data_IF_496351405231
#
_entry.id   IF_496351405231
#
_cell.length_a   1.000
_cell.length_b   1.000
_cell.length_c   1.000
_cell.angle_alpha   90.00
_cell.angle_beta   90.00
_cell.angle_gamma   90.00
#
_symmetry.space_group_name_H-M   'P 1'
#
loop_
_entity.id
_entity.type
_entity.pdbx_description
1 polymer ?
#
# COMPACT_ATOMS: atom_id res chain seq x y z
N UNK A 1 -16.80 6.96 11.42
CA UNK A 1 -15.55 6.82 10.52
C UNK A 1 -14.57 7.63 10.49
N UNK A 2 -13.45 6.70 10.13
CA UNK A 2 -12.39 6.73 10.32
C UNK A 2 -12.08 8.73 9.43
N UNK A 3 -11.27 9.04 9.76
CA UNK A 3 -11.20 10.19 8.59
C UNK A 3 -10.13 9.48 7.27
N UNK A 4 -10.48 9.68 6.30
CA UNK A 4 -9.33 9.80 5.37
C UNK A 4 -8.94 10.36 4.59
N UNK A 5 -7.40 10.76 4.88
CA UNK A 5 -6.64 12.09 4.53
C UNK A 5 -5.77 11.67 2.70
N UNK A 6 -6.12 12.81 1.91
CA UNK A 6 -5.67 12.73 0.53
C UNK A 6 -4.26 13.46 1.06
N UNK A 7 -3.17 13.22 0.16
CA UNK A 7 -1.98 13.83 -0.09
C UNK A 7 -1.28 13.82 -1.57
N UNK A 8 -0.27 13.98 -1.48
CA UNK A 8 0.36 14.57 -2.39
C UNK A 8 2.03 13.53 -2.31
N UNK A 9 2.05 12.69 -3.28
CA UNK A 9 3.73 11.77 -2.93
C UNK A 9 4.21 11.73 -4.15
N UNK A 10 5.99 12.10 -4.32
CA UNK A 10 6.37 12.13 -5.39
C UNK A 10 7.21 10.54 -4.96
N UNK A 11 7.22 9.58 -6.10
CA UNK A 11 7.77 8.18 -6.07
C UNK A 11 9.16 8.50 -6.29
N UNK A 12 10.11 7.29 -6.73
CA UNK A 12 11.26 7.14 -6.73
C UNK A 12 11.98 7.46 -7.98
N UNK A 13 11.12 7.14 -8.88
CA UNK A 13 11.09 7.73 -10.31
C UNK A 13 10.87 9.34 -10.27
N UNK A 14 10.55 10.09 -9.38
CA UNK A 14 10.32 11.35 -9.68
C UNK A 14 9.02 11.42 -9.88
N UNK A 15 7.99 10.75 -10.09
CA UNK A 15 6.31 10.91 -10.79
C UNK A 15 5.56 10.91 -9.74
N UNK A 16 4.39 12.13 -9.58
CA UNK A 16 4.10 12.54 -8.34
C UNK A 16 2.64 11.69 -8.95
N UNK A 17 2.00 11.71 -7.68
CA UNK A 17 0.97 10.41 -7.43
C UNK A 17 0.03 11.27 -5.93
N UNK A 18 -1.57 10.96 -6.53
CA UNK A 18 -2.51 11.30 -5.23
C UNK A 18 -2.34 10.29 -4.83
N UNK A 19 -2.29 10.32 -3.15
CA UNK A 19 -2.38 8.74 -2.40
C UNK A 19 -3.82 9.26 -1.08
N UNK A 20 -4.09 8.34 -0.74
CA UNK A 20 -4.99 8.27 0.43
C UNK A 20 -4.30 7.29 1.58
N UNK A 21 -4.53 7.79 2.99
CA UNK A 21 -4.04 7.70 4.27
C UNK A 21 -5.40 7.44 5.31
N UNK A 22 -5.24 6.68 5.96
CA UNK A 22 -6.06 5.62 7.08
C UNK A 22 -5.21 5.21 8.26
N UNK A 23 -5.66 5.27 9.32
CA UNK A 23 -5.64 4.62 10.48
C UNK A 23 -6.28 3.63 10.50
N UNK A 24 -5.95 2.50 10.60
CA UNK A 24 -6.58 1.20 11.14
C UNK A 24 -6.05 0.41 12.44
N UNK A 25 -6.96 1.10 13.53
CA UNK A 25 -6.47 0.71 15.14
C UNK A 25 -7.78 -0.26 15.77
N UNK A 26 -6.78 -1.02 16.43
CA UNK A 26 -7.43 -2.56 17.40
C UNK A 26 -6.31 -2.06 18.61
N UNK A 27 -5.89 -3.01 19.36
CA UNK A 27 -4.89 -3.20 20.19
C UNK A 27 -3.58 -3.02 19.39
N UNK A 28 -3.11 -3.35 17.92
CA UNK A 28 -2.19 -2.40 17.24
C UNK A 28 -3.24 -1.21 16.52
N UNK A 29 -1.85 -0.51 15.98
CA UNK A 29 -2.23 0.49 15.23
C UNK A 29 -1.58 0.82 13.61
N UNK A 30 -2.05 0.68 12.53
CA UNK A 30 -1.69 0.57 11.13
C UNK A 30 -1.62 2.15 10.55
N UNK A 31 -0.85 2.63 10.17
CA UNK A 31 -1.03 3.65 9.11
C UNK A 31 -1.39 2.94 7.50
N UNK A 32 -2.43 3.37 7.36
CA UNK A 32 -2.06 3.04 5.64
C UNK A 32 -2.24 3.65 4.54
N UNK A 33 -1.59 3.47 3.69
CA UNK A 33 -1.52 4.82 2.57
C UNK A 33 -1.42 3.85 1.10
N UNK A 34 -2.21 4.46 0.34
CA UNK A 34 -2.55 4.23 -0.93
C UNK A 34 -2.34 4.97 -2.64
N UNK A 35 -2.26 5.06 -3.50
CA UNK A 35 -2.47 5.44 -4.54
C UNK A 35 -1.55 4.97 -5.95
N UNK A 36 -2.66 4.66 -7.03
CA UNK A 36 -2.36 4.81 -8.60
C UNK A 36 -2.31 5.84 -9.23
N UNK A 37 -1.57 5.96 -10.86
CA UNK A 37 -2.09 6.83 -11.77
C UNK A 37 -2.95 6.41 -12.68
N UNK A 38 -3.54 4.90 -12.01
CA UNK A 38 -4.52 4.43 -13.10
C UNK A 38 -3.86 3.61 -13.98
N UNK A 39 -4.31 2.74 -15.03
CA UNK A 39 -3.53 2.08 -16.05
C UNK A 39 -3.48 3.21 -17.21
N UNK A 40 -2.57 2.93 -17.85
CA UNK A 40 -1.88 4.23 -18.67
C UNK A 40 -1.51 3.29 -19.63
N UNK A 41 -1.19 2.00 -19.80
CA UNK A 41 -0.90 1.13 -21.09
C UNK A 41 0.91 1.36 -21.14
N UNK A 42 1.45 0.09 -21.80
CA UNK A 42 3.12 0.63 -21.63
C UNK A 42 3.72 -0.73 -20.71
N UNK A 43 4.97 -0.61 -20.77
CA UNK A 43 5.85 -1.14 -19.85
C UNK A 43 6.22 0.18 -18.64
N UNK A 44 7.19 -0.08 -18.11
CA UNK A 44 7.32 0.42 -17.02
C UNK A 44 7.99 2.03 -16.94
N UNK A 45 8.66 2.11 -18.10
CA UNK A 45 8.86 3.65 -19.17
C UNK A 45 7.67 4.52 -18.80
N UNK A 46 6.50 4.22 -19.94
CA UNK A 46 5.44 4.44 -20.29
C UNK A 46 3.87 4.02 -19.46
N UNK A 47 3.80 3.63 -18.65
CA UNK A 47 2.66 2.70 -17.38
C UNK A 47 2.81 3.25 -16.27
N UNK A 48 1.50 2.79 -15.58
CA UNK A 48 1.20 2.91 -14.48
C UNK A 48 2.07 2.93 -13.48
N UNK A 49 1.67 3.73 -13.12
CA UNK A 49 2.35 4.19 -10.93
C UNK A 49 1.55 3.15 -10.04
N UNK A 50 2.02 2.50 -9.08
CA UNK A 50 1.20 1.99 -8.44
C UNK A 50 1.68 1.83 -7.08
N UNK A 51 1.71 2.69 -5.77
CA UNK A 51 2.07 2.67 -4.44
C UNK A 51 1.26 2.22 -3.42
N UNK A 52 1.65 1.62 -2.84
CA UNK A 52 0.98 1.81 -1.26
C UNK A 52 2.03 1.45 -0.09
N UNK A 53 1.27 1.84 1.14
CA UNK A 53 2.93 1.74 1.99
C UNK A 53 1.59 1.15 3.63
N UNK A 54 2.16 0.17 4.14
CA UNK A 54 1.67 -0.23 5.52
C UNK A 54 2.63 0.49 6.56
N UNK A 55 2.64 0.93 8.00
CA UNK A 55 3.52 1.68 8.76
C UNK A 55 2.70 1.12 10.12
N UNK A 56 3.77 0.54 11.35
CA UNK A 56 3.02 0.50 12.24
C UNK A 56 3.33 2.03 13.10
N UNK A 57 2.13 2.10 13.38
CA UNK A 57 2.23 3.45 13.86
C UNK A 57 1.91 3.23 15.44
N UNK A 58 1.66 1.77 16.00
CA UNK A 58 1.87 1.66 17.38
C UNK A 58 1.72 0.12 17.71
N UNK A 59 2.34 -0.49 18.55
CA UNK A 59 2.27 -2.00 18.89
C UNK A 59 2.25 -2.98 18.02
N UNK A 60 2.53 -3.05 16.43
CA UNK A 60 2.36 -4.16 15.76
C UNK A 60 3.34 -4.89 15.88
N UNK A 61 3.33 -6.22 16.18
CA UNK A 61 4.42 -7.26 16.23
C UNK A 61 4.35 -7.55 14.59
N UNK A 62 5.15 -6.85 14.01
CA UNK A 62 5.76 -7.04 12.22
C UNK A 62 7.03 -7.38 11.92
N UNK A 63 7.51 -8.23 11.09
CA UNK A 63 8.91 -8.22 10.77
C UNK A 63 8.08 -8.30 8.89
N UNK A 64 9.26 -7.72 8.43
CA UNK A 64 9.05 -7.45 6.96
C UNK A 64 10.43 -8.20 6.54
N UNK A 65 10.57 -8.95 4.94
CA UNK A 65 11.55 -9.39 4.32
C UNK A 65 11.68 -8.98 3.19
N UNK A 66 12.47 -8.52 2.42
CA UNK A 66 12.53 -8.42 1.10
C UNK A 66 13.74 -9.29 0.71
N UNK A 67 12.96 -10.19 -0.17
CA UNK A 67 13.51 -11.28 -0.71
C UNK A 67 14.33 -10.52 -2.06
N UNK A 68 15.60 -10.94 -2.33
CA UNK A 68 16.47 -10.42 -3.06
C UNK A 68 17.05 -11.48 -4.07
N UNK A 69 17.08 -10.91 -5.49
CA UNK A 69 17.82 -12.12 -6.34
C UNK A 69 19.42 -11.83 -6.22
N UNK A 70 20.02 -13.01 -6.74
CA UNK A 70 21.78 -12.78 -7.17
C UNK A 70 22.21 -11.71 -7.73
N UNK A 71 21.42 -10.62 -7.85
CA UNK A 71 21.82 -10.24 -8.55
C UNK A 71 21.61 -8.42 -7.30
N UNK A 72 20.90 -8.52 -6.21
CA UNK A 72 20.36 -7.75 -5.25
C UNK A 72 19.14 -6.79 -5.80
N UNK A 73 18.36 -7.49 -6.85
CA UNK A 73 17.88 -6.66 -6.62
C UNK A 73 15.98 -7.31 -6.58
N UNK A 74 15.00 -6.45 -5.92
CA UNK A 74 13.98 -7.29 -5.40
C UNK A 74 13.51 -8.44 -6.20
N UNK A 75 13.19 -9.26 -5.72
CA UNK A 75 12.08 -10.53 -5.87
C UNK A 75 10.71 -10.39 -5.80
N UNK A 76 10.89 -10.33 -4.63
CA UNK A 76 9.57 -10.36 -3.75
C UNK A 76 9.67 -9.32 -2.22
N UNK A 77 8.52 -9.64 -1.80
CA UNK A 77 8.87 -9.33 -0.14
C UNK A 77 7.49 -9.90 0.30
N UNK A 78 7.82 -10.56 1.83
CA UNK A 78 7.31 -11.35 2.87
C UNK A 78 6.59 -10.29 4.31
N UNK A 79 5.87 -10.70 4.86
CA UNK A 79 5.42 -9.63 5.51
C UNK A 79 4.72 -10.95 6.76
N UNK A 80 5.54 -10.89 8.24
CA UNK A 80 4.78 -12.16 9.33
C UNK A 80 4.32 -10.74 10.17
N UNK A 81 3.52 -11.20 10.66
CA UNK A 81 2.16 -10.83 11.95
C UNK A 81 2.01 -11.72 12.52
N UNK A 82 2.06 -11.25 14.23
CA UNK A 82 2.29 -12.16 15.08
C UNK A 82 0.62 -11.61 16.28
N UNK A 83 0.10 -12.23 16.02
CA UNK A 83 -1.42 -12.07 16.91
C UNK A 83 -2.53 -12.11 15.98
N UNK A 84 -4.26 -12.53 16.58
CA UNK A 84 -5.45 -12.45 16.31
C UNK A 84 -5.75 -10.82 15.81
N UNK A 85 -5.22 -9.75 16.49
CA UNK A 85 -5.17 -8.44 16.50
C UNK A 85 -4.43 -7.75 14.99
N UNK A 86 -3.17 -8.21 14.88
CA UNK A 86 -2.31 -8.09 13.61
C UNK A 86 -3.12 -8.62 12.81
N UNK A 87 -3.60 -9.93 12.89
CA UNK A 87 -4.42 -10.64 11.68
C UNK A 87 -5.56 -9.77 11.02
N UNK A 88 -6.71 -8.63 12.14
CA UNK A 88 -7.64 -8.48 11.96
C UNK A 88 -7.09 -6.92 11.52
N UNK A 89 -6.10 -5.93 11.88
CA UNK A 89 -5.98 -4.74 11.04
C UNK A 89 -5.31 -5.10 10.29
N UNK A 90 -4.51 -5.83 9.93
CA UNK A 90 -3.73 -6.27 8.27
C UNK A 90 -5.17 -6.73 7.28
N UNK A 91 -5.64 -7.21 7.67
CA UNK A 91 -7.52 -7.29 6.49
C UNK A 91 -7.83 -6.20 6.50
N UNK A 92 -7.85 -5.36 7.27
CA UNK A 92 -8.90 -4.09 7.16
C UNK A 92 -7.90 -3.20 6.52
N UNK A 93 -6.28 -3.34 6.31
CA UNK A 93 -5.41 -2.20 5.88
C UNK A 93 -5.45 -2.74 4.27
N UNK A 94 -5.16 -3.81 4.04
CA UNK A 94 -5.40 -4.71 2.44
C UNK A 94 -6.68 -4.17 1.89
N UNK A 95 -7.73 -4.45 2.31
CA UNK A 95 -8.66 -4.05 1.94
C UNK A 95 -9.17 -2.38 2.07
N UNK A 96 -8.43 -1.93 2.82
CA UNK A 96 -8.50 -0.10 2.31
C UNK A 96 -7.60 0.19 0.89
N UNK A 97 -6.03 -0.47 0.77
CA UNK A 97 -5.96 -0.30 -0.30
C UNK A 97 -6.36 -0.83 -1.62
N UNK A 98 -6.59 -2.15 -1.26
CA UNK A 98 -7.36 -2.53 -2.38
C UNK A 98 -8.42 -1.52 -3.07
N UNK A 99 -9.76 -0.85 -2.56
CA UNK A 99 -10.58 -0.45 -2.59
C UNK A 99 -9.96 1.24 -2.88
N UNK A 100 -8.73 1.45 -2.16
CA UNK A 100 -8.45 2.78 -3.11
C UNK A 100 -7.65 2.92 -4.57
N UNK A 101 -7.26 1.45 -4.75
CA UNK A 101 -6.49 1.25 -6.10
C UNK A 101 -7.21 0.69 -7.34
N UNK A 102 -9.07 0.34 -6.60
CA UNK A 102 -9.84 0.15 -7.57
C UNK A 102 -10.51 1.00 -7.83
N UNK A 103 -10.62 2.14 -7.09
CA UNK A 103 -11.81 3.57 -7.49
C UNK A 103 -10.78 4.82 -8.33
N UNK A 104 -9.22 4.55 -8.01
CA UNK A 104 -8.28 4.80 -8.55
C UNK A 104 -7.62 4.60 -10.21
N UNK A 105 -8.23 3.67 -10.12
CA UNK A 105 -7.58 2.28 -11.60
C UNK A 105 -8.44 3.05 -12.50
N UNK A 106 -9.00 3.55 -12.45
CA UNK A 106 -10.26 4.19 -13.57
C UNK A 106 -10.81 2.89 -14.53
N UNK A 107 -10.63 1.59 -14.12
CA UNK A 107 -11.12 0.45 -14.98
C UNK A 107 -12.61 1.05 -15.28
N UNK A 108 -13.08 1.08 -16.81
CA UNK A 108 -14.00 0.86 -16.98
C UNK A 108 -14.87 -0.68 -16.89
N UNK A 109 -15.16 -0.66 -16.04
CA UNK A 109 -16.03 -2.20 -15.87
C UNK A 109 -17.13 -2.16 -17.04
N UNK A 110 -16.59 -2.82 -18.11
CA UNK A 110 -18.33 -3.36 -18.57
C UNK A 110 -19.12 -4.16 -17.98
#
# INVERSE_FOLDING_TARGET
MYEIKENRRRLKDGTEISTYTRDVVSCNILEVEAGTTGYRGGDTGHGGRTYFRIKDAACTDMDVHVMRDRFGDAEGFEVMLGGDCELETMIRALKFITKVLEEEAQEVYD
#
